data_IF_429786759088
#
_entry.id   IF_429786759088
#
_cell.length_a   1.000
_cell.length_b   1.000
_cell.length_c   1.000
_cell.angle_alpha   90.00
_cell.angle_beta   90.00
_cell.angle_gamma   90.00
#
_symmetry.space_group_name_H-M   'P 1'
#
loop_
_entity.id
_entity.type
_entity.pdbx_description
1 polymer ?
#
# COMPACT_ATOMS: atom_id res chain seq x y z
N UNK A 1 -6.63 -14.93 -0.62
CA UNK A 1 -5.12 -14.77 -0.29
C UNK A 1 -5.03 -13.29 0.41
N UNK A 2 -4.16 -12.74 1.19
CA UNK A 2 -3.75 -11.80 1.38
C UNK A 2 -2.48 -11.06 1.73
N UNK A 3 -1.95 -10.17 0.82
CA UNK A 3 -0.63 -9.83 1.04
C UNK A 3 -0.35 -8.38 1.88
N UNK A 4 -0.19 -8.32 3.15
CA UNK A 4 0.59 -7.30 3.81
C UNK A 4 1.55 -6.90 3.81
N UNK A 5 1.98 -5.83 3.32
CA UNK A 5 3.26 -4.75 2.90
C UNK A 5 3.67 -4.07 4.32
N UNK A 6 4.05 -3.97 5.17
CA UNK A 6 4.50 -3.72 6.80
C UNK A 6 5.85 -2.66 7.02
N UNK A 7 5.82 -2.01 7.49
CA UNK A 7 7.49 -0.99 7.27
C UNK A 7 7.26 0.05 7.89
N UNK A 8 8.28 1.10 8.26
CA UNK A 8 8.29 2.36 8.64
C UNK A 8 7.97 3.07 7.43
N UNK A 9 7.67 4.90 7.58
CA UNK A 9 6.94 5.83 6.81
C UNK A 9 8.91 5.65 6.19
N UNK A 10 8.30 6.61 4.91
CA UNK A 10 9.03 6.74 4.00
C UNK A 10 9.77 4.90 3.27
N UNK A 11 9.88 4.11 3.82
CA UNK A 11 10.34 2.80 3.58
C UNK A 11 10.18 2.15 1.86
N UNK A 12 9.27 3.31 1.66
CA UNK A 12 9.04 2.83 -0.17
C UNK A 12 7.95 1.44 -0.31
N UNK A 13 7.19 1.70 0.43
CA UNK A 13 6.06 0.54 0.29
C UNK A 13 4.86 0.85 -0.47
N UNK A 14 5.09 2.10 -0.95
CA UNK A 14 3.98 2.58 -1.93
C UNK A 14 4.58 1.45 -3.59
N UNK A 15 5.99 2.06 -3.59
CA UNK A 15 6.45 1.33 -4.71
C UNK A 15 6.26 -0.09 -5.43
N UNK A 16 6.66 -0.80 -3.91
CA UNK A 16 6.26 -2.26 -3.86
C UNK A 16 4.84 -3.01 -3.98
N UNK A 17 4.20 -2.00 -3.62
CA UNK A 17 2.66 -2.12 -3.58
C UNK A 17 2.01 -2.08 -4.79
N UNK A 18 2.77 -1.20 -5.62
CA UNK A 18 2.08 -0.76 -7.47
C UNK A 18 2.66 -1.97 -7.57
N UNK A 19 3.82 -2.38 -7.86
CA UNK A 19 4.52 -3.54 -8.38
C UNK A 19 3.87 -4.27 -8.54
N UNK A 20 3.90 -4.92 -7.34
CA UNK A 20 2.75 -6.36 -6.64
C UNK A 20 1.82 -6.53 -7.81
N UNK A 21 0.77 -5.47 -7.33
CA UNK A 21 -0.68 -4.98 -8.07
C UNK A 21 -0.35 -5.15 -9.40
N UNK A 22 0.05 -5.03 -10.08
CA UNK A 22 0.34 -5.15 -11.37
C UNK A 22 1.06 -6.45 -11.86
N UNK A 23 2.22 -7.10 -11.22
CA UNK A 23 2.47 -8.46 -11.52
C UNK A 23 1.15 -9.23 -11.01
N UNK A 24 0.54 -9.31 -9.90
CA UNK A 24 -0.07 -10.25 -9.48
C UNK A 24 -1.71 -10.12 -10.14
N UNK A 25 -2.07 -8.80 -10.75
CA UNK A 25 -3.14 -8.28 -11.33
C UNK A 25 -4.16 -8.37 -9.97
N UNK A 26 -3.44 -7.38 -9.01
CA UNK A 26 -4.37 -7.28 -7.75
C UNK A 26 -4.75 -6.16 -6.83
N UNK A 27 -5.47 -5.76 -6.36
CA UNK A 27 -6.25 -4.37 -5.96
C UNK A 27 -5.85 -3.94 -4.86
N UNK A 28 -5.19 -2.92 -4.12
CA UNK A 28 -4.28 -2.51 -3.28
C UNK A 28 -5.45 -2.02 -2.31
N UNK A 29 -5.07 -2.01 -0.84
CA UNK A 29 -6.52 -1.18 -0.12
C UNK A 29 -5.20 -0.58 0.65
N UNK A 30 -5.60 0.91 1.04
CA UNK A 30 -4.53 1.65 1.85
C UNK A 30 -4.80 1.74 3.45
N UNK A 31 -3.85 0.79 4.54
CA UNK A 31 -3.92 0.64 5.69
C UNK A 31 -3.12 1.91 6.36
N UNK A 32 -2.87 2.64 6.10
CA UNK A 32 -2.82 4.13 7.08
C UNK A 32 -3.42 5.02 7.22
N UNK A 33 -4.02 4.88 8.84
CA UNK A 33 -4.71 5.77 9.59
C UNK A 33 -4.81 6.62 8.99
N UNK A 34 -3.72 7.54 8.75
CA UNK A 34 -3.51 8.97 8.37
C UNK A 34 -4.49 9.44 7.06
N UNK A 35 -4.20 8.66 5.79
CA UNK A 35 -4.60 8.77 4.40
C UNK A 35 -6.14 8.63 4.27
N UNK A 36 -6.49 8.01 5.31
CA UNK A 36 -8.39 8.15 5.26
C UNK A 36 -8.65 9.21 5.11
N UNK A 37 -8.30 10.25 5.83
CA UNK A 37 -8.80 11.88 5.78
C UNK A 37 -8.65 12.64 4.39
N UNK A 38 -9.76 12.77 3.62
CA UNK A 38 -9.42 13.78 2.65
C UNK A 38 -8.62 14.55 2.29
N UNK A 39 -8.25 15.76 3.14
CA UNK A 39 -7.41 16.64 2.96
C UNK A 39 -6.15 16.69 4.29
N UNK A 40 -5.86 15.57 4.52
CA UNK A 40 -4.50 14.94 4.71
C UNK A 40 -3.44 14.39 3.76
#
# INVERSE_FOLDING_TARGET
MIITIEGPTAAGKTAIALMLAEALNTRIVNCDSRQVYRYM
#
